data_IF_588222673577
#
_entry.id   IF_588222673577
#
_cell.length_a   1.000
_cell.length_b   1.000
_cell.length_c   1.000
_cell.angle_alpha   90.00
_cell.angle_beta   90.00
_cell.angle_gamma   90.00
#
_symmetry.space_group_name_H-M   'P 1'
#
loop_
_entity.id
_entity.type
_entity.pdbx_description
1 polymer ?
#
# COMPACT_ATOMS: atom_id res chain seq x y z
N UNK A 1 -10.05 -4.77 12.63
CA UNK A 1 -9.90 -5.84 11.71
C UNK A 1 -7.92 -5.32 10.87
N UNK A 2 -7.09 -5.77 11.46
CA UNK A 2 -5.92 -4.85 10.73
C UNK A 2 -5.54 -6.38 9.39
N UNK A 3 -5.51 -5.41 8.41
CA UNK A 3 -5.60 -6.63 7.16
C UNK A 3 -3.78 -6.76 7.41
N UNK A 4 -3.53 -8.03 7.64
CA UNK A 4 -2.01 -8.07 7.80
C UNK A 4 -1.40 -8.96 6.55
N UNK A 5 -2.06 -9.68 5.66
CA UNK A 5 -1.42 -10.21 4.75
C UNK A 5 -2.74 -10.56 3.74
N UNK A 6 -2.77 -10.22 2.17
CA UNK A 6 -3.42 -10.08 0.86
C UNK A 6 -2.83 -11.00 -0.20
N UNK A 7 -3.35 -11.95 -0.59
CA UNK A 7 -2.97 -12.89 -1.79
C UNK A 7 -3.44 -12.37 -3.02
N UNK A 8 -2.60 -11.76 -3.79
CA UNK A 8 -2.47 -11.24 -5.52
C UNK A 8 -1.87 -12.56 -6.22
N UNK A 9 -2.88 -13.10 -7.00
CA UNK A 9 -2.19 -13.98 -8.05
C UNK A 9 -1.27 -15.07 -7.23
N UNK A 10 -1.36 -16.02 -5.74
CA UNK A 10 -0.39 -16.77 -5.80
C UNK A 10 0.92 -16.22 -4.79
N UNK A 11 0.68 -15.13 -4.89
CA UNK A 11 1.78 -13.91 -3.88
C UNK A 11 1.21 -13.41 -2.82
N UNK A 12 1.38 -13.50 -1.90
CA UNK A 12 1.64 -13.04 -0.55
C UNK A 12 1.77 -11.55 -0.21
N UNK A 13 1.00 -10.72 0.32
CA UNK A 13 1.80 -8.98 0.49
C UNK A 13 1.58 -8.89 1.73
N UNK A 14 2.33 -8.43 2.72
CA UNK A 14 2.15 -7.74 3.76
C UNK A 14 1.54 -6.52 3.94
N UNK A 15 0.76 -6.56 4.72
CA UNK A 15 0.18 -4.66 4.81
C UNK A 15 0.99 -3.61 5.91
N UNK A 16 1.05 -3.33 5.95
CA UNK A 16 2.31 -2.68 6.98
C UNK A 16 1.81 -1.11 6.73
N UNK A 17 1.58 -0.32 8.20
CA UNK A 17 1.81 1.42 8.17
C UNK A 17 3.49 1.64 8.31
N UNK A 18 3.61 2.28 7.11
CA UNK A 18 4.74 3.22 7.42
C UNK A 18 4.63 4.27 7.22
N UNK A 19 5.04 5.02 7.56
CA UNK A 19 5.24 6.75 7.60
C UNK A 19 6.43 7.40 7.05
N UNK A 20 7.46 6.34 7.21
CA UNK A 20 8.76 6.94 7.14
C UNK A 20 9.23 6.85 5.18
N UNK A 21 8.33 5.14 4.87
CA UNK A 21 8.96 5.18 3.48
C UNK A 21 7.64 5.75 2.19
N UNK A 22 6.74 5.73 3.19
CA UNK A 22 5.63 6.05 2.02
C UNK A 22 6.04 7.16 0.78
N UNK A 23 6.65 8.21 1.10
CA UNK A 23 6.97 9.16 0.57
C UNK A 23 8.49 9.74 0.52
N UNK A 24 9.08 9.24 -0.91
CA UNK A 24 9.65 10.37 -1.49
C UNK A 24 9.02 11.57 -2.00
N UNK A 25 8.87 12.39 -1.79
CA UNK A 25 8.85 13.59 -3.00
C UNK A 25 9.49 13.91 -3.95
N UNK A 26 10.62 12.89 -4.57
CA UNK A 26 11.38 12.96 -6.06
C UNK A 26 10.68 12.77 -6.97
N UNK A 27 8.49 13.26 -7.30
CA UNK A 27 8.38 13.09 -7.97
C UNK A 27 7.24 13.91 -7.86
N UNK A 28 6.71 14.71 -6.74
CA UNK A 28 5.63 15.70 -6.87
C UNK A 28 3.92 14.52 -6.79
N UNK A 29 4.18 13.57 -6.65
CA UNK A 29 3.10 12.42 -6.46
C UNK A 29 2.68 12.36 -4.97
N UNK A 30 1.73 12.67 -4.67
CA UNK A 30 0.99 12.22 -3.21
C UNK A 30 0.78 10.74 -3.04
N UNK A 31 1.85 10.27 -2.89
CA UNK A 31 1.38 8.65 -2.42
C UNK A 31 0.92 8.33 -1.24
N UNK A 32 -0.39 8.10 -1.03
CA UNK A 32 -1.24 7.40 0.40
C UNK A 32 -0.73 5.89 0.38
N UNK A 33 -0.09 4.96 -0.22
CA UNK A 33 0.23 4.11 -0.56
C UNK A 33 1.22 3.69 -1.25
N UNK A 34 2.14 3.07 -0.87
CA UNK A 34 3.35 2.24 -1.68
C UNK A 34 3.49 0.59 -2.04
N UNK A 35 3.62 0.07 -2.89
CA UNK A 35 4.14 -1.39 -3.17
C UNK A 35 5.97 -1.60 -3.32
N UNK A 36 6.26 -2.34 -2.40
CA UNK A 36 7.55 -2.82 -2.42
C UNK A 36 7.30 -4.28 -3.01
N UNK A 37 7.70 -4.38 -4.25
CA UNK A 37 7.46 -6.35 -5.02
C UNK A 37 8.54 -6.84 -4.25
N UNK A 38 10.09 -6.70 -3.95
CA UNK A 38 11.09 -7.44 -3.52
C UNK A 38 11.05 -7.63 -2.22
N UNK A 39 10.53 -6.97 -1.27
CA UNK A 39 9.88 -7.12 0.20
C UNK A 39 8.29 -7.92 0.30
N UNK A 40 7.65 -7.90 -0.92
CA UNK A 40 6.62 -8.17 -0.62
C UNK A 40 5.62 -7.43 0.22
N UNK A 41 5.56 -5.97 0.67
CA UNK A 41 4.94 -5.27 1.73
C UNK A 41 3.79 -4.18 0.35
N UNK A 42 3.07 -4.15 1.01
CA UNK A 42 1.97 -2.86 0.84
C UNK A 42 2.32 -1.94 1.97
N UNK A 43 2.86 -0.83 1.79
CA UNK A 43 2.98 0.36 3.04
C UNK A 43 1.29 1.35 2.66
N UNK A 44 1.46 2.07 3.82
CA UNK A 44 0.40 3.37 3.40
C UNK A 44 0.57 3.80 5.03
N UNK A 45 0.33 5.35 4.38
CA UNK A 45 0.37 6.27 5.27
C UNK A 45 -1.04 6.77 6.24
N UNK A 46 -0.88 6.58 7.35
CA UNK A 46 -2.07 6.28 8.21
C UNK A 46 -2.55 7.86 8.83
N UNK A 47 -2.12 8.97 8.72
CA UNK A 47 -2.28 10.06 8.76
C UNK A 47 -3.06 10.90 7.79
N UNK A 48 -2.88 10.69 6.56
CA UNK A 48 -3.76 10.72 5.41
C UNK A 48 -5.08 10.06 5.33
N UNK A 49 -5.34 8.97 5.59
CA UNK A 49 -6.41 8.05 5.73
C UNK A 49 -7.37 8.26 7.04
N UNK A 50 -8.15 8.87 6.68
CA UNK A 50 -9.45 9.51 7.13
C UNK A 50 -10.23 8.44 7.69
N UNK A 51 -10.50 7.42 6.50
CA UNK A 51 -11.87 6.66 6.65
C UNK A 51 -11.37 5.05 6.31
N UNK A 52 -12.15 4.60 7.11
CA UNK A 52 -11.94 2.82 6.41
C UNK A 52 -11.80 2.62 4.87
N UNK A 53 -12.53 3.69 4.42
CA UNK A 53 -13.17 3.21 2.71
C UNK A 53 -11.84 3.29 2.28
N UNK A 54 -11.66 4.60 2.35
CA UNK A 54 -10.07 5.45 1.94
C UNK A 54 -8.84 4.45 1.94
N UNK A 55 -8.63 3.67 3.32
CA UNK A 55 -7.56 2.73 3.38
C UNK A 55 -7.71 1.86 2.39
N UNK A 56 -9.09 0.84 1.81
CA UNK A 56 -9.19 -0.25 1.40
C UNK A 56 -9.18 0.29 0.04
N UNK A 57 -9.44 1.51 -0.61
CA UNK A 57 -9.12 1.88 -1.69
C UNK A 57 -7.70 2.44 -1.78
N UNK A 58 -6.75 2.84 -1.05
CA UNK A 58 -5.38 2.80 -1.15
C UNK A 58 -4.63 1.70 -0.99
N UNK A 59 -5.33 0.71 -0.65
CA UNK A 59 -4.42 -0.83 -0.50
C UNK A 59 -4.94 -1.13 -2.25
N UNK A 60 -6.38 -0.73 -2.57
CA UNK A 60 -6.46 -2.16 -3.65
C UNK A 60 -5.74 -1.26 -4.74
N UNK A 61 -5.60 0.39 -5.07
CA UNK A 61 -4.90 1.19 -5.93
C UNK A 61 -3.64 0.08 -5.89
N UNK A 62 -2.61 -0.15 -4.63
CA UNK A 62 -1.31 -0.94 -4.91
C UNK A 62 -1.29 -2.12 -5.43
N UNK A 63 -2.71 -3.12 -4.89
CA UNK A 63 -3.07 -4.26 -5.37
C UNK A 63 -3.02 -4.22 -6.83
N UNK A 64 -3.53 -3.59 -8.01
CA UNK A 64 -4.07 -3.26 -9.08
C UNK A 64 -2.52 -2.93 -9.52
N UNK A 65 -1.65 -2.00 -9.00
CA UNK A 65 -0.24 -2.39 -9.60
C UNK A 65 0.57 -3.11 -9.40
N UNK A 66 0.17 -4.25 -8.79
CA UNK A 66 0.81 -5.87 -8.83
C UNK A 66 0.14 -6.83 -9.60
N UNK A 67 -0.95 -6.73 -10.02
CA UNK A 67 -1.60 -7.32 -10.72
C UNK A 67 -1.43 -7.27 -12.16
N UNK A 68 -0.94 -5.77 -12.44
CA UNK A 68 -0.51 -5.35 -14.16
C UNK A 68 0.88 -5.14 -14.20
N UNK A 69 1.45 -5.41 -13.36
CA UNK A 69 3.07 -5.77 -13.10
C UNK A 69 3.41 -6.97 -13.91
#
# INVERSE_FOLDING_TARGET
MQLKKIDIGGHFYEVEENEKECLREENNEYCHGLIDYLSKKIYYRRKEIHSKSSLHQTIAHEILHAFFY
#
